data_IF_062302496554
#
_entry.id   IF_062302496554
#
_cell.length_a   1.000
_cell.length_b   1.000
_cell.length_c   1.000
_cell.angle_alpha   90.00
_cell.angle_beta   90.00
_cell.angle_gamma   90.00
#
_symmetry.space_group_name_H-M   'P 1'
#
loop_
_entity.id
_entity.type
_entity.pdbx_description
1 polymer ?
#
# COMPACT_ATOMS: atom_id res chain seq x y z
N UNK A 1 22.96 5.33 6.93
CA UNK A 1 22.32 4.55 6.04
C UNK A 1 20.94 5.73 5.79
N UNK A 2 20.98 6.84 4.89
CA UNK A 2 19.38 7.32 4.23
C UNK A 2 19.21 6.38 3.62
N UNK A 3 17.94 6.03 3.74
CA UNK A 3 17.10 5.08 3.24
C UNK A 3 16.48 6.18 2.19
N UNK A 4 16.59 5.64 0.86
CA UNK A 4 15.79 6.62 0.19
C UNK A 4 14.21 6.81 -0.06
N UNK A 5 13.70 7.15 1.33
CA UNK A 5 11.95 7.27 1.30
C UNK A 5 11.54 8.39 0.18
N UNK A 6 11.85 8.99 -0.83
CA UNK A 6 11.54 9.55 -1.74
C UNK A 6 11.39 8.83 -3.07
N UNK A 7 11.46 7.60 -3.18
CA UNK A 7 11.55 7.22 -4.35
C UNK A 7 9.69 6.66 -4.50
N UNK A 8 9.09 6.71 -5.72
CA UNK A 8 7.41 6.15 -5.88
C UNK A 8 7.41 4.96 -5.15
N UNK A 9 6.18 4.75 -4.84
CA UNK A 9 5.72 3.46 -4.18
C UNK A 9 5.65 2.27 -5.32
N UNK A 10 5.76 1.18 -5.44
CA UNK A 10 5.72 0.26 -6.21
C UNK A 10 4.70 -1.32 -5.59
N UNK A 11 4.00 -1.84 -6.76
CA UNK A 11 3.40 -3.15 -6.00
C UNK A 11 4.29 -3.89 -5.39
N UNK A 12 5.03 -4.30 -5.91
CA UNK A 12 6.52 -5.05 -4.81
C UNK A 12 6.56 -4.89 -3.56
N UNK A 13 6.62 -3.31 -3.23
CA UNK A 13 6.67 -2.62 -2.06
C UNK A 13 5.86 -2.60 -0.91
N UNK A 14 4.23 -2.69 -1.59
CA UNK A 14 3.31 -2.45 -0.75
C UNK A 14 3.25 -4.33 -0.78
N UNK A 15 3.13 -5.20 -1.57
CA UNK A 15 2.86 -6.79 -1.08
C UNK A 15 3.77 -6.77 0.00
N UNK A 16 5.06 -5.93 -0.33
CA UNK A 16 6.20 -6.87 1.03
C UNK A 16 5.84 -6.74 2.23
N UNK A 17 5.05 -4.88 2.28
CA UNK A 17 4.51 -4.38 3.70
C UNK A 17 3.50 -5.08 3.79
N UNK A 18 2.20 -5.19 3.45
CA UNK A 18 1.63 -6.26 3.54
C UNK A 18 1.53 -7.42 3.85
N UNK A 19 2.21 -8.42 3.25
CA UNK A 19 2.84 -9.57 3.99
C UNK A 19 3.72 -9.89 5.37
N UNK A 20 4.20 -8.66 5.13
CA UNK A 20 5.05 -8.30 6.58
C UNK A 20 3.85 -8.24 7.66
N UNK A 21 2.81 -7.64 7.68
CA UNK A 21 2.12 -7.49 8.63
C UNK A 21 1.11 -8.59 8.95
N UNK A 22 0.76 -9.30 8.20
CA UNK A 22 0.37 -10.87 8.21
C UNK A 22 0.78 -11.98 8.93
N UNK A 23 2.30 -11.70 8.53
CA UNK A 23 3.37 -12.76 9.06
C UNK A 23 3.43 -14.28 7.54
N UNK A 24 3.24 -13.39 6.42
CA UNK A 24 3.67 -14.44 5.00
C UNK A 24 4.48 -13.59 4.38
N UNK A 25 4.30 -14.79 2.96
CA UNK A 25 5.80 -14.19 2.22
C UNK A 25 5.02 -13.39 1.57
N UNK A 26 5.73 -12.69 0.73
CA UNK A 26 5.26 -11.95 -0.26
C UNK A 26 4.32 -12.36 -1.56
N UNK A 27 5.28 -13.62 -2.34
CA UNK A 27 4.65 -14.29 -3.05
C UNK A 27 3.56 -15.08 -2.89
N UNK A 28 3.34 -15.04 -1.36
CA UNK A 28 1.32 -16.24 -1.04
C UNK A 28 0.53 -15.15 -1.47
N UNK A 29 0.93 -13.82 -1.39
CA UNK A 29 0.09 -12.64 -1.29
C UNK A 29 -0.45 -12.21 -2.73
N UNK A 30 -1.56 -13.03 -2.96
CA UNK A 30 -1.61 -12.72 -5.02
C UNK A 30 -2.45 -10.94 -4.81
N UNK A 31 -2.53 -10.88 -6.04
CA UNK A 31 -2.91 -9.10 -6.44
C UNK A 31 -4.73 -9.56 -6.27
N UNK A 32 -5.27 -10.56 -6.53
CA UNK A 32 -7.07 -10.63 -5.94
C UNK A 32 -6.74 -11.06 -4.85
N UNK A 33 -6.58 -11.83 -4.18
CA UNK A 33 -6.56 -12.30 -2.51
C UNK A 33 -7.32 -11.30 -1.45
N UNK A 34 -8.44 -11.53 -1.23
CA UNK A 34 -8.90 -10.36 0.27
C UNK A 34 -7.70 -11.03 1.09
N UNK A 35 -7.36 -9.21 1.15
CA UNK A 35 -6.19 -9.05 2.40
C UNK A 35 -6.96 -9.31 3.47
N UNK A 36 -8.10 -8.49 4.10
CA UNK A 36 -9.18 -8.72 5.35
C UNK A 36 -9.42 -10.24 5.56
N UNK A 37 -9.49 -11.16 4.36
CA UNK A 37 -9.56 -12.46 4.91
C UNK A 37 -7.81 -13.40 5.05
N UNK A 38 -7.15 -12.66 4.59
CA UNK A 38 -6.05 -13.22 5.14
C UNK A 38 -5.30 -12.68 6.50
N UNK A 39 -6.50 -11.84 7.09
CA UNK A 39 -6.00 -11.59 8.64
C UNK A 39 -5.51 -9.69 8.86
N UNK A 40 -5.68 -9.41 7.67
CA UNK A 40 -5.26 -7.70 7.48
C UNK A 40 -6.48 -7.09 8.64
N UNK A 41 -6.08 -6.64 9.88
CA UNK A 41 -7.29 -5.95 9.85
C UNK A 41 -7.22 -4.25 9.77
N UNK A 42 -7.92 -3.65 10.51
CA UNK A 42 -8.27 -1.94 10.02
C UNK A 42 -7.13 -1.47 10.73
N UNK A 43 -6.44 -1.00 11.63
CA UNK A 43 -5.30 -1.13 12.45
C UNK A 43 -4.19 -1.20 11.72
N UNK A 44 -4.00 -2.19 10.80
CA UNK A 44 -2.74 -2.37 10.47
C UNK A 44 -3.13 -1.46 9.12
N UNK A 45 -3.94 -1.48 8.32
CA UNK A 45 -4.36 -0.69 7.23
C UNK A 45 -3.93 0.57 7.39
N UNK A 46 -4.58 1.14 8.43
CA UNK A 46 -4.36 2.72 8.83
C UNK A 46 -2.48 2.46 9.05
N UNK A 47 -1.35 1.92 9.67
CA UNK A 47 -0.28 1.67 9.66
C UNK A 47 0.23 2.39 8.47
N UNK A 48 -0.14 1.39 7.32
CA UNK A 48 0.27 1.36 5.92
C UNK A 48 -0.28 2.51 4.86
N UNK A 49 -1.33 3.22 5.27
CA UNK A 49 -1.91 4.08 4.75
C UNK A 49 -1.14 5.26 4.98
N UNK A 50 -0.47 5.70 6.19
CA UNK A 50 0.57 6.85 7.31
C UNK A 50 1.66 6.56 6.27
N UNK A 51 2.21 5.16 6.59
CA UNK A 51 3.55 4.87 5.93
C UNK A 51 3.62 5.19 4.74
N UNK A 52 2.60 5.12 3.56
CA UNK A 52 2.79 5.24 2.02
C UNK A 52 2.14 6.97 2.14
N UNK A 53 1.34 7.40 2.87
CA UNK A 53 1.47 8.98 3.14
C UNK A 53 2.80 9.68 3.02
N UNK A 54 3.81 9.13 3.86
CA UNK A 54 5.05 10.10 3.76
C UNK A 54 5.79 9.61 2.34
N UNK A 55 5.46 9.21 1.32
CA UNK A 55 5.88 9.09 0.45
C UNK A 55 5.53 10.56 -0.58
N UNK A 56 4.62 11.16 -0.04
CA UNK A 56 4.08 12.41 -0.69
C UNK A 56 2.89 12.07 -1.49
N UNK A 57 2.11 10.96 -1.28
CA UNK A 57 0.56 10.65 -1.67
C UNK A 57 -0.22 10.89 -0.55
N UNK A 58 -1.24 11.70 -0.95
CA UNK A 58 -2.65 11.88 0.21
C UNK A 58 -3.51 10.57 -0.31
N UNK A 59 -3.38 9.22 0.40
CA UNK A 59 -3.74 8.42 0.17
C UNK A 59 -4.87 8.31 1.79
N UNK A 60 -5.52 7.49 1.15
CA UNK A 60 -7.05 7.88 2.77
C UNK A 60 -7.22 6.29 3.05
N UNK A 61 -7.71 5.86 4.57
CA UNK A 61 -7.58 4.97 4.51
C UNK A 61 -9.15 4.45 3.36
N UNK A 62 -10.21 5.56 3.63
CA UNK A 62 -11.72 5.04 2.77
C UNK A 62 -11.37 4.62 1.42
N UNK A 63 -10.20 5.03 1.26
CA UNK A 63 -10.22 4.69 -0.59
C UNK A 63 -9.53 3.49 -0.50
N UNK A 64 -8.88 2.89 0.12
CA UNK A 64 -8.41 1.17 0.48
C UNK A 64 -9.46 0.55 0.63
N UNK A 65 -10.34 0.85 1.78
CA UNK A 65 -11.28 0.51 2.75
C UNK A 65 -12.24 -0.08 1.69
N UNK A 66 -12.76 0.50 0.13
CA UNK A 66 -13.34 -0.09 -0.91
C UNK A 66 -13.04 -0.93 -1.52
N UNK A 67 -11.91 -1.46 -1.60
CA UNK A 67 -11.27 -2.02 -2.11
C UNK A 67 -10.76 -3.48 -0.75
N UNK A 68 -11.02 -4.65 -1.51
CA UNK A 68 -9.99 -5.79 -0.30
C UNK A 68 -8.98 -6.18 -0.85
N UNK A 69 -8.52 -5.83 -2.40
CA UNK A 69 -7.32 -6.84 -3.25
C UNK A 69 -6.38 -6.16 -3.32
N UNK A 70 -4.67 -6.05 -3.03
CA UNK A 70 -3.62 -5.69 -3.80
C UNK A 70 -4.26 -4.97 -4.67
N UNK A 71 -4.32 -5.96 -5.46
CA UNK A 71 -4.14 -4.83 -7.08
C UNK A 71 -5.27 -3.79 -7.01
N UNK A 72 -6.69 -3.64 -6.41
CA UNK A 72 -7.56 -2.33 -6.37
C UNK A 72 -6.55 -1.54 -5.36
N UNK A 73 -6.09 -1.37 -4.38
CA UNK A 73 -5.38 -0.54 -3.32
C UNK A 73 -4.30 -0.37 -4.43
N UNK A 74 -3.44 -1.02 -5.19
CA UNK A 74 -1.98 -0.22 -6.22
C UNK A 74 -3.08 0.52 -7.49
N UNK A 75 -3.78 0.45 -7.95
CA UNK A 75 -4.84 1.43 -8.71
C UNK A 75 -5.11 2.13 -7.88
N UNK A 76 -5.61 2.65 -7.17
CA UNK A 76 -5.80 3.87 -6.00
C UNK A 76 -4.57 4.75 -5.82
N UNK A 77 -3.00 3.64 -5.59
CA UNK A 77 -2.00 4.76 -5.24
C UNK A 77 -1.63 4.86 -6.43
N UNK A 78 -1.32 4.04 -7.74
CA UNK A 78 -0.94 4.61 -8.49
C UNK A 78 -1.48 6.06 -9.42
N UNK A 79 -3.00 6.21 -9.22
CA UNK A 79 -3.64 7.41 -9.47
C UNK A 79 -3.53 8.66 -8.59
N UNK A 80 -3.05 8.11 -7.74
CA UNK A 80 -2.41 9.31 -6.53
C UNK A 80 -0.94 9.66 -6.98
N UNK A 81 -0.52 8.71 -6.94
CA UNK A 81 1.56 8.96 -7.39
C UNK A 81 1.25 9.65 -9.19
N UNK A 82 0.06 9.79 -9.99
CA UNK A 82 0.09 10.60 -11.46
C UNK A 82 -0.19 11.78 -10.86
N UNK A 83 -1.08 11.82 -9.85
CA UNK A 83 -1.79 13.10 -9.67
C UNK A 83 -0.64 14.29 -9.07
N UNK A 84 0.43 13.24 -8.51
CA UNK A 84 1.14 14.32 -7.20
C UNK A 84 2.29 14.55 -8.34
N UNK A 85 2.54 16.28 -8.74
CA UNK A 85 3.36 16.68 -9.58
C UNK A 85 4.78 15.93 -8.66
N UNK A 86 5.31 15.31 -9.65
CA UNK A 86 6.93 14.92 -8.88
C UNK A 86 7.69 16.14 -8.63
N UNK A 87 7.73 17.03 -7.42
CA UNK A 87 8.13 18.44 -7.27
C UNK A 87 9.74 18.52 -8.08
N UNK A 88 9.04 19.65 -8.90
CA UNK A 88 10.38 19.77 -10.04
C UNK A 88 11.37 21.02 -9.49
#
# INVERSE_FOLDING_TARGET
MIVDRTGPLTLERMRADVAKLISEAPEDVRDDDNLMDLGLDSMRVLGLVMAWGEHGIALEFSQLAEHTTLAGWWQVVQGLQRDTPAAG
#
